data_IF_553303700100
#
_entry.id   IF_553303700100
#
_cell.length_a   1.000
_cell.length_b   1.000
_cell.length_c   1.000
_cell.angle_alpha   90.00
_cell.angle_beta   90.00
_cell.angle_gamma   90.00
#
_symmetry.space_group_name_H-M   'P 1'
#
loop_
_entity.id
_entity.type
_entity.pdbx_description
1 polymer ?
#
# COMPACT_ATOMS: atom_id res chain seq x y z
N UNK A 1 11.90 18.88 9.64
CA UNK A 1 12.12 17.30 10.23
C UNK A 1 12.15 16.64 11.62
N UNK A 2 11.31 17.91 12.09
CA UNK A 2 11.24 17.09 14.23
C UNK A 2 10.41 16.54 14.08
N UNK A 3 9.41 15.78 13.09
CA UNK A 3 8.44 15.29 13.25
C UNK A 3 8.58 14.15 13.57
N UNK A 4 9.38 13.22 13.42
CA UNK A 4 9.51 11.80 13.41
C UNK A 4 10.00 11.64 14.72
N UNK A 5 9.58 10.61 15.74
CA UNK A 5 9.60 10.31 16.97
C UNK A 5 11.21 9.92 17.04
N UNK A 6 11.88 10.80 17.68
CA UNK A 6 13.55 10.56 18.49
C UNK A 6 13.13 9.52 19.17
N UNK A 7 12.70 8.57 19.29
CA UNK A 7 12.46 7.22 19.75
C UNK A 7 12.30 6.22 18.92
N UNK A 8 13.27 5.33 18.97
CA UNK A 8 13.96 4.19 17.95
C UNK A 8 12.31 3.51 18.21
N UNK A 9 11.74 3.30 19.35
CA UNK A 9 10.70 2.33 19.62
C UNK A 9 9.50 2.76 18.72
N UNK A 10 9.16 3.98 19.17
CA UNK A 10 8.04 4.40 18.92
C UNK A 10 7.90 4.45 16.82
N UNK A 11 9.27 4.87 16.40
CA UNK A 11 9.56 4.35 14.77
C UNK A 11 9.74 3.61 14.20
N UNK A 12 10.01 2.12 14.84
CA UNK A 12 9.43 0.90 14.46
C UNK A 12 7.90 0.43 14.58
N UNK A 13 7.75 0.94 15.61
CA UNK A 13 6.12 0.51 15.58
C UNK A 13 5.15 0.84 14.63
N UNK A 14 5.30 2.61 14.46
CA UNK A 14 5.14 3.85 13.27
C UNK A 14 5.07 3.01 11.98
N UNK A 15 6.46 2.40 11.70
CA UNK A 15 6.78 1.80 10.47
C UNK A 15 6.07 0.67 9.83
N UNK A 16 5.79 -0.60 11.06
CA UNK A 16 5.27 -1.87 11.26
C UNK A 16 3.62 -0.98 10.79
N UNK A 17 2.95 -0.36 11.69
CA UNK A 17 1.76 -0.09 11.28
C UNK A 17 1.49 0.91 10.18
N UNK A 18 2.16 1.71 9.52
CA UNK A 18 2.47 2.17 7.69
C UNK A 18 2.42 0.68 7.19
N UNK A 19 3.04 -0.55 7.05
CA UNK A 19 3.22 -1.76 6.44
C UNK A 19 1.53 -1.61 6.41
N UNK A 20 1.27 -2.40 7.95
CA UNK A 20 -0.21 -2.46 7.50
C UNK A 20 -0.89 -1.89 7.31
N UNK A 21 -1.12 -0.49 6.83
CA UNK A 21 -1.74 0.23 6.44
C UNK A 21 -1.50 0.11 5.01
N UNK A 22 -0.42 -0.25 4.55
CA UNK A 22 -0.33 -0.47 2.78
C UNK A 22 -0.86 -1.85 2.58
N UNK A 23 -0.66 -3.02 2.98
CA UNK A 23 -1.07 -4.11 2.76
C UNK A 23 -2.88 -3.77 2.28
N UNK A 24 -3.88 -2.71 3.14
CA UNK A 24 -5.21 -2.01 2.88
C UNK A 24 -5.07 -1.25 1.52
N UNK A 25 -4.22 -0.98 0.88
CA UNK A 25 -4.29 -0.39 -0.39
C UNK A 25 -5.19 -1.13 -1.02
N UNK A 26 -6.16 -0.07 -1.96
CA UNK A 26 -6.84 -0.52 -3.20
C UNK A 26 -6.26 -1.37 -4.33
N UNK A 27 -4.88 -1.38 -4.34
CA UNK A 27 -4.10 -2.03 -5.29
C UNK A 27 -4.21 -3.56 -4.97
N UNK A 28 -3.64 -3.39 -3.86
CA UNK A 28 -3.06 -4.66 -3.17
C UNK A 28 -4.19 -5.36 -2.75
N UNK A 29 -5.59 -5.10 -2.75
CA UNK A 29 -6.36 -5.62 -2.19
C UNK A 29 -6.82 -6.41 -3.52
N UNK A 30 -7.58 -4.94 -4.58
CA UNK A 30 -7.51 -6.26 -5.34
C UNK A 30 -6.83 -6.82 -6.31
N UNK A 31 -5.69 -6.71 -6.95
CA UNK A 31 -4.69 -7.73 -7.00
C UNK A 31 -4.85 -9.15 -6.38
N UNK A 32 -4.82 -9.15 -4.76
CA UNK A 32 -4.48 -10.53 -4.23
C UNK A 32 -6.06 -11.20 -4.04
N UNK A 33 -7.38 -10.60 -4.46
CA UNK A 33 -8.77 -10.88 -4.52
C UNK A 33 -8.70 -12.06 -5.94
N UNK A 34 -8.00 -10.75 -7.05
CA UNK A 34 -7.87 -11.58 -8.47
C UNK A 34 -6.77 -12.67 -8.62
N UNK A 35 -6.10 -12.81 -7.80
CA UNK A 35 -4.52 -14.03 -7.68
C UNK A 35 -5.62 -15.03 -6.80
N UNK A 36 -6.36 -15.03 -5.59
CA UNK A 36 -6.79 -15.82 -4.70
C UNK A 36 -8.28 -16.42 -5.52
N UNK A 37 -8.93 -15.54 -6.59
CA UNK A 37 -9.90 -16.19 -6.84
C UNK A 37 -9.42 -17.21 -7.67
N UNK A 38 -8.68 -16.71 -9.08
CA UNK A 38 -7.85 -17.56 -9.86
C UNK A 38 -7.68 -19.24 -9.18
N UNK A 39 -6.99 -18.77 -7.82
CA UNK A 39 -5.98 -20.28 -7.21
C UNK A 39 -7.16 -20.42 -6.72
N UNK A 40 -8.16 -20.49 -5.92
CA UNK A 40 -9.27 -20.86 -5.44
C UNK A 40 -9.75 -21.94 -5.91
N UNK A 41 -10.05 -21.78 -7.40
CA UNK A 41 -10.31 -22.99 -8.42
C UNK A 41 -9.46 -24.20 -8.90
N UNK A 42 -8.34 -23.66 -8.85
CA UNK A 42 -7.43 -23.95 -9.69
C UNK A 42 -6.26 -25.22 -9.22
N UNK A 43 -5.46 -23.90 -7.88
CA UNK A 43 -5.00 -24.68 -6.84
C UNK A 43 -5.04 -24.27 -5.34
N UNK A 44 -6.44 -24.34 -4.61
CA UNK A 44 -6.88 -23.82 -3.77
C UNK A 44 -5.75 -24.23 -2.61
N UNK A 45 -4.75 -24.86 -2.55
CA UNK A 45 -3.75 -24.74 -1.41
C UNK A 45 -2.90 -23.15 -1.57
N UNK A 46 -2.98 -23.26 -2.54
CA UNK A 46 -2.52 -21.64 -3.01
C UNK A 46 -2.62 -20.51 -2.90
N UNK A 47 -3.94 -20.79 -3.08
CA UNK A 47 -5.13 -19.55 -2.64
C UNK A 47 -4.87 -18.71 -1.52
N UNK A 48 -4.54 -19.81 -0.90
CA UNK A 48 -4.45 -19.22 0.44
C UNK A 48 -2.87 -18.32 1.08
N UNK A 49 -2.45 -18.77 0.06
CA UNK A 49 -0.96 -17.91 -0.04
C UNK A 49 -0.83 -16.87 -0.78
N UNK A 50 -1.70 -16.40 -1.72
CA UNK A 50 -1.28 -15.52 -2.79
C UNK A 50 -1.09 -14.29 -2.09
N UNK A 51 -1.74 -13.56 -0.82
CA UNK A 51 -1.81 -12.91 -0.29
C UNK A 51 0.29 -12.51 0.44
N UNK A 52 0.48 -13.79 0.82
CA UNK A 52 2.13 -13.65 1.56
C UNK A 52 2.79 -13.83 0.18
N UNK A 53 2.61 -13.89 -0.26
CA UNK A 53 3.55 -14.78 -2.04
C UNK A 53 3.94 -12.76 -2.57
N UNK A 54 2.70 -12.18 -2.71
CA UNK A 54 2.63 -11.13 -3.33
C UNK A 54 3.73 -9.98 -2.62
N UNK A 55 2.99 -10.04 -1.39
CA UNK A 55 3.75 -9.35 -0.43
C UNK A 55 5.19 -9.54 -0.31
N UNK A 56 5.77 -10.50 -0.30
CA UNK A 56 7.10 -11.48 -0.51
C UNK A 56 8.19 -10.81 -1.55
N UNK A 57 7.31 -10.50 -2.65
CA UNK A 57 7.84 -9.81 -3.99
C UNK A 57 8.00 -8.77 -4.05
N UNK A 58 6.96 -8.21 -3.42
CA UNK A 58 6.61 -6.53 -3.25
C UNK A 58 7.98 -6.16 -2.32
N UNK A 59 7.71 -6.58 -1.03
CA UNK A 59 8.90 -6.33 0.41
C UNK A 59 10.20 -6.64 0.10
N UNK A 60 10.61 -7.55 -1.05
CA UNK A 60 11.99 -7.82 -1.63
C UNK A 60 12.03 -6.15 -2.26
N UNK A 61 11.12 -6.05 -3.43
CA UNK A 61 12.02 -4.53 -4.18
C UNK A 61 12.10 -3.47 -3.29
N UNK A 62 10.68 -3.34 -2.19
CA UNK A 62 11.75 -2.05 -0.96
C UNK A 62 12.70 -2.67 -0.70
N UNK A 63 13.24 -3.61 -0.26
CA UNK A 63 14.31 -3.81 0.58
C UNK A 63 15.11 -3.42 -0.73
N UNK A 64 14.97 -3.71 -2.02
CA UNK A 64 16.70 -3.33 -2.78
C UNK A 64 16.57 -1.88 -2.98
N UNK A 65 15.43 -1.20 -3.36
CA UNK A 65 15.14 -0.19 -3.34
C UNK A 65 15.82 0.82 -1.85
N UNK A 66 15.27 0.48 -0.90
CA UNK A 66 15.82 1.49 0.50
C UNK A 66 17.27 1.17 0.90
N UNK A 67 18.23 -0.39 -0.21
CA UNK A 67 19.42 -0.33 -0.03
C UNK A 67 19.99 0.85 -1.01
N UNK A 68 20.02 0.44 -2.04
CA UNK A 68 20.18 1.36 -2.93
C UNK A 68 20.24 2.94 -2.72
N UNK A 69 19.45 3.36 -2.35
CA UNK A 69 18.86 4.44 -1.66
C UNK A 69 19.91 4.99 -0.58
N UNK A 70 19.69 4.12 0.47
CA UNK A 70 21.02 4.43 1.53
C UNK A 70 22.04 4.28 1.24
N UNK A 71 22.49 3.33 0.47
CA UNK A 71 24.05 3.44 -0.01
C UNK A 71 24.16 5.16 -0.89
N UNK A 72 23.33 5.57 -1.31
CA UNK A 72 23.68 6.86 -2.40
C UNK A 72 23.51 7.78 -1.97
N UNK A 73 22.19 7.64 -0.44
CA UNK A 73 22.19 9.06 0.50
C UNK A 73 23.45 9.95 1.20
N UNK A 74 24.48 9.39 1.06
CA UNK A 74 25.63 9.41 1.28
C UNK A 74 26.34 10.50 0.20
N UNK A 75 25.91 10.47 -1.11
CA UNK A 75 26.49 11.21 -1.75
C UNK A 75 25.61 12.15 -2.71
N UNK A 76 24.84 11.96 -2.27
CA UNK A 76 23.61 13.03 -3.31
C UNK A 76 22.41 13.58 -2.49
N UNK A 77 22.38 14.78 -2.35
CA UNK A 77 21.19 15.48 -2.05
C UNK A 77 20.18 15.32 -2.45
N UNK A 78 18.99 14.93 -1.83
CA UNK A 78 17.21 15.37 -2.52
C UNK A 78 17.19 16.44 -3.41
N UNK A 79 16.92 17.21 -3.88
CA UNK A 79 16.81 18.22 -4.46
C UNK A 79 14.78 18.53 -4.02
N UNK A 80 14.67 19.62 -3.33
CA UNK A 80 13.85 19.90 -2.94
C UNK A 80 12.29 19.56 -4.06
N UNK A 81 12.35 20.20 -4.98
CA UNK A 81 11.54 19.84 -6.09
C UNK A 81 10.72 18.61 -6.62
N UNK A 82 11.60 17.27 -6.06
CA UNK A 82 11.38 16.35 -6.18
C UNK A 82 10.68 15.60 -5.39
N UNK A 83 10.17 16.37 -3.42
CA UNK A 83 9.05 16.38 -2.81
C UNK A 83 7.65 16.79 -3.68
N UNK A 84 7.68 18.03 -3.86
CA UNK A 84 6.64 18.77 -4.81
C UNK A 84 6.43 17.73 -5.82
N UNK A 85 6.86 17.22 -6.36
CA UNK A 85 6.70 16.61 -7.83
C UNK A 85 5.96 14.94 -7.08
N UNK A 86 6.31 14.73 -6.15
CA UNK A 86 6.29 13.42 -5.34
C UNK A 86 5.11 13.42 -4.96
N UNK A 87 4.60 14.78 -4.21
CA UNK A 87 3.27 14.93 -3.43
C UNK A 87 2.17 15.27 -5.07
N UNK A 88 2.14 15.60 -5.70
CA UNK A 88 1.45 15.98 -6.41
C UNK A 88 0.87 14.91 -7.80
N UNK A 89 1.88 13.61 -7.80
CA UNK A 89 1.82 12.30 -8.07
C UNK A 89 0.80 11.82 -7.06
N UNK A 90 1.66 11.89 -6.02
CA UNK A 90 0.61 11.10 -4.91
C UNK A 90 -1.00 11.40 -4.97
N UNK A 91 -1.57 12.90 -5.21
CA UNK A 91 -2.25 13.33 -4.73
C UNK A 91 -2.90 13.28 -5.92
N UNK A 92 -2.68 13.03 -7.30
CA UNK A 92 -3.29 12.84 -8.85
C UNK A 92 -3.60 11.29 -8.57
N UNK A 93 -2.75 10.49 -8.13
CA UNK A 93 -3.22 9.10 -8.13
C UNK A 93 -4.19 8.60 -6.81
N UNK A 94 -3.88 8.78 -5.88
CA UNK A 94 -5.05 8.97 -5.20
C UNK A 94 -6.42 9.39 -5.31
N UNK A 95 -6.16 10.48 -5.81
CA UNK A 95 -7.92 10.97 -6.27
C UNK A 95 -8.08 10.16 -7.41
N UNK A 96 -7.70 9.71 -8.66
CA UNK A 96 -8.26 8.78 -9.43
C UNK A 96 -8.35 7.32 -8.91
N UNK A 97 -7.93 6.93 -7.86
CA UNK A 97 -8.06 5.73 -7.39
C UNK A 97 -9.35 5.49 -6.23
N UNK A 98 -9.17 6.90 -6.01
CA UNK A 98 -10.79 7.08 -5.10
C UNK A 98 -11.86 7.27 -5.82
N UNK A 99 -12.23 7.88 -6.84
CA UNK A 99 -12.66 8.32 -7.34
C UNK A 99 -13.00 6.51 -8.47
N UNK A 100 -12.06 5.89 -8.92
CA UNK A 100 -12.77 5.01 -9.63
C UNK A 100 -13.53 3.65 -8.75
N UNK A 101 -13.24 3.52 -7.48
CA UNK A 101 -13.61 2.76 -6.67
C UNK A 101 -14.98 2.87 -6.23
N UNK A 102 -15.34 4.50 -5.74
CA UNK A 102 -16.54 4.84 -5.69
C UNK A 102 -17.16 4.48 -6.78
N UNK A 103 -16.92 4.81 -8.15
CA UNK A 103 -17.82 4.75 -9.34
C UNK A 103 -17.67 3.05 -9.63
N UNK A 104 -16.73 1.93 -9.33
CA UNK A 104 -17.26 0.71 -9.30
C UNK A 104 -18.33 0.23 -8.08
N UNK A 105 -17.85 0.70 -6.79
CA UNK A 105 -19.42 0.75 -5.92
C UNK A 105 -20.60 1.35 -6.23
N UNK A 106 -20.64 2.38 -7.20
CA UNK A 106 -22.20 3.12 -7.66
C UNK A 106 -22.72 2.11 -8.76
N UNK A 107 -21.61 1.94 -9.58
CA UNK A 107 -22.24 1.13 -11.05
C UNK A 107 -22.78 -0.40 -10.36
N UNK A 108 -22.14 -0.50 -9.63
CA UNK A 108 -22.31 -2.38 -8.72
C UNK A 108 -23.87 -2.87 -9.04
N UNK A 109 -24.32 -3.48 -9.82
CA UNK A 109 -25.46 -3.92 -9.36
C UNK A 109 -25.81 -4.79 -8.21
N UNK A 110 -27.38 -4.60 -7.64
CA UNK A 110 -27.78 -5.27 -6.49
C UNK A 110 -27.00 -7.01 -6.14
N UNK A 111 -26.56 -7.38 -5.35
CA UNK A 111 -26.18 -8.62 -5.40
C UNK A 111 -24.63 -9.15 -5.83
N UNK A 112 -24.32 -7.77 -6.95
CA UNK A 112 -23.13 -7.95 -7.28
C UNK A 112 -21.86 -7.73 -6.39
N UNK A 113 -20.53 -8.74 -6.14
CA UNK A 113 -19.76 -8.51 -5.43
C UNK A 113 -18.58 -7.48 -5.60
N UNK A 114 -18.38 -5.81 -5.44
CA UNK A 114 -17.56 -5.37 -5.94
C UNK A 114 -16.45 -5.56 -6.18
N UNK A 115 -15.47 -5.59 -7.16
CA UNK A 115 -13.68 -5.56 -6.53
C UNK A 115 -13.40 -4.01 -6.79
N UNK A 116 -12.39 -4.34 -5.75
CA UNK A 116 -11.86 -2.98 -5.30
C UNK A 116 -11.02 -2.47 -6.42
N UNK A 117 -10.98 -1.31 -7.35
CA UNK A 117 -9.69 -1.38 -8.29
C UNK A 117 -9.25 -0.61 -8.33
N UNK A 118 -7.71 -1.24 -8.84
CA UNK A 118 -6.65 -0.63 -8.56
C UNK A 118 -5.99 -0.46 -10.42
N UNK A 119 -5.44 0.24 -9.95
CA UNK A 119 -4.94 1.08 -11.50
C UNK A 119 -3.70 0.07 -12.04
N UNK A 120 -3.06 -1.05 -11.40
CA UNK A 120 -2.33 -1.60 -12.27
C UNK A 120 -3.21 -3.06 -12.47
N UNK A 121 -4.26 -3.34 -11.54
CA UNK A 121 -4.62 -4.41 -11.65
C UNK A 121 -6.03 -4.24 -12.88
N UNK A 122 -5.92 -3.52 -13.64
CA UNK A 122 -6.83 -3.46 -14.80
C UNK A 122 -5.99 -3.47 -15.96
N UNK A 123 -4.69 -3.08 -15.92
CA UNK A 123 -3.54 -3.69 -17.16
C UNK A 123 -2.51 -4.92 -16.53
N UNK A 124 -2.58 -5.08 -15.56
CA UNK A 124 -1.91 -6.89 -15.12
C UNK A 124 -2.53 -8.27 -15.10
N UNK A 125 -4.48 -7.73 -15.45
CA UNK A 125 -5.69 -8.41 -15.35
C UNK A 125 -4.77 -10.02 -15.93
N UNK A 126 -4.13 -9.94 -16.85
CA UNK A 126 -3.57 -11.58 -17.14
C UNK A 126 -2.33 -11.82 -16.60
N UNK A 127 -2.01 -11.24 -15.62
CA UNK A 127 -0.85 -11.27 -14.67
C UNK A 127 -1.21 -12.24 -13.49
N UNK A 128 -2.48 -11.60 -12.83
CA UNK A 128 -3.28 -12.15 -12.06
C UNK A 128 -4.01 -13.77 -12.20
N UNK A 129 -4.34 -14.02 -13.74
CA UNK A 129 -4.26 -15.35 -13.49
C UNK A 129 -3.04 -16.52 -13.63
N UNK A 130 -2.14 -16.44 -12.73
CA UNK A 130 -1.22 -17.45 -12.78
C UNK A 130 -1.63 -18.42 -10.92
N UNK A 131 -1.13 -19.56 -11.55
CA UNK A 131 -0.86 -20.88 -10.52
C UNK A 131 0.34 -21.05 -10.42
N UNK A 132 1.75 -20.09 -10.32
CA UNK A 132 3.09 -20.59 -10.05
C UNK A 132 3.37 -19.48 -9.22
N UNK A 133 4.32 -19.94 -7.88
CA UNK A 133 4.09 -18.90 -6.63
C UNK A 133 5.38 -17.91 -6.92
N UNK A 134 5.99 -18.16 -8.13
CA UNK A 134 7.13 -17.42 -8.32
C UNK A 134 6.59 -16.02 -9.02
N UNK A 135 5.38 -16.52 -10.02
CA UNK A 135 4.94 -15.28 -10.46
C UNK A 135 3.67 -14.75 -9.88
N UNK A 136 3.23 -15.46 -8.66
CA UNK A 136 2.36 -14.40 -7.36
C UNK A 136 3.83 -13.49 -6.96
N UNK A 137 4.88 -13.85 -6.27
CA UNK A 137 5.90 -12.83 -5.74
C UNK A 137 6.34 -11.66 -7.13
N UNK A 138 6.17 -12.72 -8.34
CA UNK A 138 6.99 -11.29 -9.31
C UNK A 138 5.85 -10.32 -9.66
N UNK A 139 4.67 -10.92 -9.25
CA UNK A 139 3.57 -9.36 -9.51
C UNK A 139 3.18 -8.64 -8.37
N UNK A 140 3.79 -9.19 -7.09
CA UNK A 140 4.25 -7.89 -6.37
C UNK A 140 5.26 -7.42 -6.38
N UNK A 141 6.09 -7.63 -6.80
CA UNK A 141 7.21 -7.20 -7.51
C UNK A 141 7.15 -5.69 -8.23
N UNK A 142 6.68 -6.15 -9.58
CA UNK A 142 5.90 -5.13 -10.56
C UNK A 142 5.26 -4.02 -9.65
N UNK A 143 4.30 -4.67 -8.28
CA UNK A 143 3.30 -3.65 -7.63
C UNK A 143 4.54 -2.83 -6.52
N UNK A 144 5.79 -3.44 -6.43
CA UNK A 144 6.22 -2.38 -5.67
C UNK A 144 7.29 -1.50 -6.41
N UNK A 145 6.91 -1.00 -8.05
CA UNK A 145 7.71 -0.17 -8.67
C UNK A 145 6.53 0.90 -8.86
N UNK A 146 5.92 1.27 -8.18
CA UNK A 146 4.93 2.34 -8.02
C UNK A 146 5.74 3.38 -7.01
N UNK A 147 5.43 4.63 -7.13
CA UNK A 147 5.80 5.75 -7.17
C UNK A 147 5.78 5.72 -5.44
N UNK A 148 4.41 5.75 -4.46
CA UNK A 148 4.16 5.56 -3.33
C UNK A 148 5.01 4.55 -2.68
N UNK A 149 5.09 3.33 -2.93
CA UNK A 149 5.83 2.61 -2.35
C UNK A 149 7.45 3.22 -2.58
N UNK A 150 8.04 3.31 -3.49
CA UNK A 150 9.40 3.94 -4.21
C UNK A 150 9.47 5.27 -2.75
N UNK A 151 8.62 6.37 -2.81
CA UNK A 151 8.72 7.16 -1.64
C UNK A 151 9.07 6.68 0.08
N UNK A 152 8.23 6.00 0.16
CA UNK A 152 8.37 5.16 1.60
C UNK A 152 9.73 4.42 1.52
N UNK A 153 9.97 3.54 0.82
CA UNK A 153 11.44 3.34 0.76
C UNK A 153 12.69 3.87 1.14
N UNK A 154 12.47 4.99 0.22
CA UNK A 154 13.42 6.57 0.49
C UNK A 154 13.12 6.59 1.68
N UNK A 155 12.20 7.35 2.21
CA UNK A 155 11.63 7.84 3.37
C UNK A 155 12.68 6.62 4.84
N UNK A 156 12.23 5.56 4.32
CA UNK A 156 13.00 4.29 5.43
C UNK A 156 14.50 4.40 5.34
N UNK A 157 14.91 4.30 4.03
CA UNK A 157 16.30 4.51 4.05
C UNK A 157 16.94 5.84 4.51
N UNK A 158 16.38 6.53 4.49
CA UNK A 158 16.79 8.11 4.94
C UNK A 158 16.70 8.43 6.58
N UNK A 159 15.68 7.86 6.94
CA UNK A 159 15.79 8.31 8.29
C UNK A 159 16.15 6.66 9.29
N UNK A 160 16.63 5.95 8.38
CA UNK A 160 17.34 4.74 9.22
C UNK A 160 18.67 5.01 9.30
N UNK A 161 19.35 5.87 7.91
CA UNK A 161 21.05 6.35 7.94
C UNK A 161 21.08 7.54 9.02
N UNK A 162 19.98 8.22 9.70
CA UNK A 162 20.43 9.50 11.05
C UNK A 162 20.09 8.72 11.99
N UNK A 163 19.68 7.26 12.25
CA UNK A 163 19.64 6.54 13.44
C UNK A 163 20.83 5.57 13.47
N UNK A 164 21.26 5.29 12.55
CA UNK A 164 22.53 4.25 12.79
C UNK A 164 23.30 3.38 11.81
N UNK A 165 22.73 4.27 10.50
CA UNK A 165 23.07 3.87 9.28
C UNK A 165 22.06 2.63 8.54
N UNK A 166 22.97 1.64 7.90
CA UNK A 166 22.41 1.21 6.88
C UNK A 166 21.46 -0.59 7.36
N UNK A 167 21.98 -0.95 8.74
CA UNK A 167 21.12 -1.80 9.66
C UNK A 167 19.89 -1.32 10.05
N UNK A 168 19.64 0.30 10.58
CA UNK A 168 18.32 0.62 11.19
C UNK A 168 17.60 1.02 9.74
N UNK A 169 18.31 0.95 8.64
CA UNK A 169 17.57 1.40 7.06
C UNK A 169 16.58 0.16 7.22
N UNK A 170 17.38 -1.40 7.14
CA UNK A 170 17.13 -2.53 6.94
C UNK A 170 16.05 -3.20 8.30
N UNK A 171 16.27 -2.67 9.23
CA UNK A 171 14.91 -2.97 10.35
C UNK A 171 14.11 -2.30 10.23
N UNK A 172 13.97 -0.94 9.56
CA UNK A 172 12.45 -0.35 9.07
C UNK A 172 11.82 -0.70 8.35
N UNK A 173 13.06 -1.22 6.63
CA UNK A 173 11.94 -1.99 5.72
C UNK A 173 11.45 -3.12 6.35
N UNK A 174 12.08 -4.31 6.74
CA UNK A 174 11.90 -5.65 7.49
C UNK A 174 10.41 -5.26 7.91
N UNK A 175 10.36 -4.40 9.09
CA UNK A 175 9.36 -4.02 10.15
C UNK A 175 7.92 -3.86 8.81
N UNK A 176 8.12 -2.87 8.22
CA UNK A 176 7.36 -2.42 7.09
C UNK A 176 6.68 -3.40 6.35
N UNK A 177 7.97 -4.17 6.00
CA UNK A 177 7.12 -5.66 4.88
C UNK A 177 6.82 -6.61 5.52
N UNK A 178 7.31 -6.69 7.14
CA UNK A 178 6.16 -7.39 8.16
C UNK A 178 4.61 -7.25 8.19
N UNK A 179 4.51 -6.00 8.38
CA UNK A 179 3.26 -5.22 8.49
C UNK A 179 2.28 -5.29 7.38
N UNK A 180 3.35 -5.42 6.24
CA UNK A 180 2.14 -5.65 4.90
C UNK A 180 1.98 -7.06 4.73
N UNK A 181 3.02 -7.72 5.42
CA UNK A 181 2.98 -9.42 4.69
C UNK A 181 1.51 -9.43 5.53
N UNK A 182 1.28 -9.81 6.96
CA UNK A 182 0.97 -10.02 8.17
C UNK A 182 -1.03 -9.54 7.23
N UNK A 183 -0.63 -8.05 6.97
CA UNK A 183 -2.41 -7.93 6.29
C UNK A 183 -2.60 -8.30 4.42
N UNK A 184 -1.84 -8.36 3.81
CA UNK A 184 -1.78 -9.11 2.89
C UNK A 184 -1.70 -10.51 2.87
N UNK A 185 -1.25 -11.35 3.79
CA UNK A 185 -1.79 -12.90 4.15
C UNK A 185 -2.84 -12.74 4.62
N UNK A 186 -3.44 -12.29 5.72
CA UNK A 186 -4.96 -12.10 6.43
C UNK A 186 -5.78 -11.92 5.17
N UNK A 187 -5.51 -11.27 4.40
CA UNK A 187 -7.11 -11.31 3.56
C UNK A 187 -7.01 -12.08 2.54
N UNK A 188 -5.37 -12.27 1.71
CA UNK A 188 -5.82 -13.79 0.63
C UNK A 188 -6.27 -15.09 1.52
N UNK A 189 -6.00 -15.12 2.96
CA UNK A 189 -6.60 -16.45 3.58
C UNK A 189 -8.28 -15.95 3.88
N UNK A 190 -8.67 -14.71 4.53
CA UNK A 190 -10.30 -14.95 4.34
C UNK A 190 -10.94 -14.56 3.17
N UNK A 191 -10.43 -14.30 1.51
CA UNK A 191 -10.57 -14.03 0.67
C UNK A 191 -11.13 -15.80 0.34
N UNK A 192 -9.78 -16.40 0.19
CA UNK A 192 -9.77 -17.75 -0.02
C UNK A 192 -10.55 -18.74 0.64
N UNK A 193 -11.45 -18.16 1.93
CA UNK A 193 -12.37 -18.45 3.08
C UNK A 193 -13.63 -18.17 2.40
N UNK A 194 -13.70 -16.98 2.20
CA UNK A 194 -15.33 -16.63 1.97
C UNK A 194 -15.52 -16.77 0.19
N UNK A 195 -14.82 -16.98 -0.44
CA UNK A 195 -15.02 -17.78 -1.69
C UNK A 195 -15.76 -19.15 -1.90
N UNK A 196 -15.47 -19.80 -0.66
CA UNK A 196 -16.14 -20.83 -0.56
C UNK A 196 -17.64 -21.05 0.09
N UNK A 197 -18.25 -20.17 0.72
CA UNK A 197 -19.04 -19.64 1.22
C UNK A 197 -20.05 -18.38 0.54
N UNK A 198 -20.17 -18.45 -0.95
CA UNK A 198 -20.62 -17.47 -1.37
C UNK A 198 -22.03 -16.49 -0.82
N UNK A 199 -21.86 -15.85 -0.65
CA UNK A 199 -23.37 -15.28 -0.29
C UNK A 199 -23.73 -13.99 0.11
N UNK A 200 -24.45 -13.19 0.45
CA UNK A 200 -24.99 -11.76 0.83
C UNK A 200 -23.76 -11.23 1.68
N UNK A 201 -22.94 -12.15 2.18
CA UNK A 201 -22.35 -10.96 3.10
C UNK A 201 -20.85 -10.71 2.48
N UNK A 202 -20.24 -11.49 1.31
CA UNK A 202 -19.10 -11.35 0.08
C UNK A 202 -19.79 -9.98 -0.74
N UNK A 203 -20.94 -9.86 -0.92
CA UNK A 203 -21.68 -8.56 -1.72
C UNK A 203 -21.57 -7.14 -0.68
N UNK A 204 -22.03 -7.18 0.41
CA UNK A 204 -21.95 -6.37 1.59
C UNK A 204 -20.57 -5.85 2.12
N UNK A 205 -19.71 -6.75 2.54
CA UNK A 205 -18.23 -7.15 2.65
C UNK A 205 -17.69 -5.67 1.47
N UNK A 206 -17.51 -6.84 0.48
CA UNK A 206 -17.34 -6.13 -1.07
C UNK A 206 -17.48 -4.16 -1.02
N UNK A 207 -18.50 -4.45 -0.85
CA UNK A 207 -19.12 -2.56 -1.17
C UNK A 207 -18.77 -1.81 -0.05
N UNK A 208 -18.77 -2.29 1.46
CA UNK A 208 -18.16 -1.43 2.52
C UNK A 208 -16.62 -1.14 2.40
N UNK A 209 -16.17 -2.25 1.51
CA UNK A 209 -14.37 -2.17 1.06
C UNK A 209 -14.62 -1.26 0.16
N UNK A 210 -14.86 -1.23 -0.88
CA UNK A 210 -14.51 -0.40 -2.04
C UNK A 210 -14.93 1.12 -1.43
N UNK A 211 -16.29 1.52 -0.67
CA UNK A 211 -16.24 2.59 -0.34
C UNK A 211 -15.46 3.45 0.82
N UNK A 212 -15.10 2.43 1.98
CA UNK A 212 -13.99 2.55 2.80
C UNK A 212 -12.67 3.05 2.09
N UNK A 213 -12.05 2.12 1.25
CA UNK A 213 -10.90 2.38 0.29
C UNK A 213 -11.34 3.70 -0.44
N UNK A 214 -12.36 4.09 -1.15
CA UNK A 214 -12.75 4.81 -2.29
C UNK A 214 -12.52 6.49 -1.51
N UNK A 215 -13.40 6.72 0.11
CA UNK A 215 -13.93 7.54 0.74
C UNK A 215 -11.76 7.71 1.40
N UNK A 216 -10.82 7.37 2.13
CA UNK A 216 -10.05 7.49 2.53
C UNK A 216 -9.25 8.15 1.46
N UNK A 217 -9.09 7.29 0.49
CA UNK A 217 -8.24 7.68 -1.09
C UNK A 217 -8.29 9.17 -1.18
N UNK A 218 -9.93 9.09 -1.31
CA UNK A 218 -10.55 10.96 -1.90
C UNK A 218 -9.76 12.11 -0.27
N UNK A 219 -10.28 11.63 0.89
CA UNK A 219 -9.96 12.47 2.00
C UNK A 219 -8.63 12.63 1.83
N UNK A 220 -7.62 11.62 1.55
CA UNK A 220 -6.25 11.79 2.30
C UNK A 220 -5.87 12.96 0.62
N UNK A 221 -6.23 12.79 -0.77
CA UNK A 221 -5.83 13.11 -1.66
C UNK A 221 -6.60 14.83 -1.48
N UNK A 222 -7.81 14.92 -1.14
CA UNK A 222 -8.47 16.42 -0.97
C UNK A 222 -7.67 16.98 0.68
N UNK A 223 -6.86 15.99 1.40
CA UNK A 223 -6.14 17.14 2.27
C UNK A 223 -4.95 16.93 1.57
N UNK A 224 -4.74 16.49 0.95
CA UNK A 224 -3.01 16.87 0.42
C UNK A 224 -2.96 17.68 -0.68
N UNK A 225 -4.30 18.40 -1.59
CA UNK A 225 -4.57 19.49 -2.09
C UNK A 225 -4.69 20.62 -1.40
N UNK A 226 -5.93 20.47 -0.66
CA UNK A 226 -5.88 21.64 0.46
C UNK A 226 -4.17 22.53 1.43
N UNK A 227 -3.53 21.16 1.38
CA UNK A 227 -1.97 21.65 1.97
C UNK A 227 -1.67 22.35 0.86
N UNK A 228 -1.39 22.21 -0.22
CA UNK A 228 -0.90 22.72 -1.94
C UNK A 228 -1.50 24.13 -1.44
N UNK A 229 -2.95 23.96 -1.61
CA UNK A 229 -3.54 25.33 -2.13
C UNK A 229 -4.01 26.58 -0.90
N UNK A 230 -3.66 26.35 0.25
CA UNK A 230 -3.84 27.30 1.47
C UNK A 230 -2.44 26.66 2.79
N UNK A 231 -1.79 27.95 2.22
CA UNK A 231 -0.52 28.09 3.26
C UNK A 231 -1.04 27.76 4.84
N UNK A 232 -2.05 28.15 5.30
CA UNK A 232 -2.61 28.28 6.63
C UNK A 232 -2.74 26.54 7.32
N UNK A 233 -3.41 25.55 5.71
CA UNK A 233 -4.03 24.48 6.40
C UNK A 233 -2.02 23.94 6.33
N UNK A 234 -1.45 24.16 5.55
CA UNK A 234 -0.11 23.81 5.48
C UNK A 234 0.58 23.85 7.05
N UNK A 235 1.37 25.18 7.42
CA UNK A 235 1.39 25.88 8.78
C UNK A 235 0.58 24.74 9.58
N UNK A 236 -0.87 24.62 10.14
CA UNK A 236 -1.58 23.97 10.70
C UNK A 236 -0.94 22.72 11.03
N UNK A 237 -0.66 21.75 9.74
CA UNK A 237 -1.15 20.51 9.51
C UNK A 237 0.68 20.29 10.48
N UNK A 238 1.29 20.83 10.09
CA UNK A 238 3.00 20.88 10.21
C UNK A 238 3.34 20.69 11.91
N UNK A 239 3.87 19.35 12.30
CA UNK A 239 3.80 18.66 13.18
C UNK A 239 3.04 17.40 13.72
N UNK A 240 2.22 17.85 12.96
CA UNK A 240 0.98 16.51 13.16
C UNK A 240 1.06 15.22 12.35
N UNK A 241 1.74 15.27 11.50
CA UNK A 241 1.55 14.34 10.41
C UNK A 241 1.52 12.83 11.00
N UNK A 242 2.01 12.87 12.09
CA UNK A 242 1.93 10.87 12.89
C UNK A 242 0.52 11.21 13.23
N UNK A 243 0.15 12.47 14.17
CA UNK A 243 -2.22 12.12 14.69
C UNK A 243 -2.37 11.81 13.79
N UNK A 244 -2.25 12.48 12.05
CA UNK A 244 -3.07 12.11 10.95
C UNK A 244 -2.93 11.09 10.57
N UNK A 245 -1.41 10.49 10.35
CA UNK A 245 -1.10 9.06 10.05
C UNK A 245 -2.02 8.06 10.78
N UNK A 246 -1.84 8.31 11.90
CA UNK A 246 -2.67 7.03 12.81
C UNK A 246 -4.21 7.44 12.83
N UNK A 247 -4.81 8.33 12.71
CA UNK A 247 -6.13 8.83 12.43
C UNK A 247 -6.85 8.23 11.01
N UNK A 248 -5.82 7.70 9.67
CA UNK A 248 -6.25 7.43 9.10
C UNK A 248 -6.01 5.54 8.65
N UNK A 249 -5.27 5.21 9.73
CA UNK A 249 -5.06 3.78 10.14
C UNK A 249 -6.15 3.17 10.72
#
# INVERSE_FOLDING_TARGET
MDTLPNDWLALMFLVFTLGVKHGLDADHLATIDGLTRYNARCKPRLARWCGFLFSLGHGAVVMAVALAIGALSSRWAVPGWMEDLGAGISIAFLTLLGAMNLVAVLAAQPGQVVQPVGLKGRFLGRLQRTGNPLLIAAVGALFALSFDTMSQAALFALTGTQFGGVSHALTLGLLFMAGMMLMDGLNGFWIARLIRRADRLACVASRIMGLAVGGLSLLVAGFGLAKYASPEVGAWSDGKELAFGLAFV
#
